data_IF_787407146250
#
_entry.id   IF_787407146250
#
_cell.length_a   1.000
_cell.length_b   1.000
_cell.length_c   1.000
_cell.angle_alpha   90.00
_cell.angle_beta   90.00
_cell.angle_gamma   90.00
#
_symmetry.space_group_name_H-M   'P 1'
#
loop_
_entity.id
_entity.type
_entity.pdbx_description
1 polymer ?
#
# COMPACT_ATOMS: atom_id res chain seq x y z
N UNK A 1 28.50 -7.39 -22.67
CA UNK A 1 28.24 -5.47 -22.08
C UNK A 1 27.73 -6.03 -21.01
N UNK A 2 28.68 -5.58 -19.98
CA UNK A 2 27.99 -5.36 -18.42
C UNK A 2 27.70 -3.82 -17.94
N UNK A 3 26.84 -3.56 -16.82
CA UNK A 3 26.56 -2.48 -16.72
C UNK A 3 27.10 -2.48 -14.97
N UNK A 4 27.51 -1.41 -14.44
CA UNK A 4 27.78 -1.15 -12.63
C UNK A 4 25.88 -1.15 -12.30
N UNK A 5 25.88 -1.15 -11.11
CA UNK A 5 25.47 -1.33 -10.49
C UNK A 5 24.63 -0.04 -10.01
N UNK A 6 25.31 0.89 -10.26
CA UNK A 6 25.07 2.43 -10.08
C UNK A 6 24.34 2.95 -11.22
N UNK A 7 25.25 2.35 -12.41
CA UNK A 7 24.71 3.03 -13.71
C UNK A 7 23.26 2.54 -14.71
N UNK A 8 22.23 0.87 -13.40
CA UNK A 8 21.43 0.40 -13.21
C UNK A 8 20.53 1.16 -12.49
N UNK A 9 21.07 1.51 -11.33
CA UNK A 9 20.33 2.61 -10.03
C UNK A 9 19.84 3.66 -10.98
N UNK A 10 21.00 4.73 -11.49
CA UNK A 10 20.98 5.70 -11.90
C UNK A 10 19.43 5.82 -13.47
N UNK A 11 20.04 4.55 -13.81
CA UNK A 11 18.95 4.09 -15.12
C UNK A 11 17.04 4.29 -14.37
N UNK A 12 17.18 3.43 -13.32
CA UNK A 12 15.99 3.28 -12.35
C UNK A 12 15.10 4.67 -11.53
N UNK A 13 16.09 5.15 -11.36
CA UNK A 13 15.89 6.65 -10.75
C UNK A 13 14.92 8.03 -12.02
N UNK A 14 15.83 7.52 -13.32
CA UNK A 14 15.28 8.44 -13.88
C UNK A 14 13.38 7.78 -14.61
N UNK A 15 13.72 6.60 -14.51
CA UNK A 15 12.52 5.88 -15.10
C UNK A 15 11.04 6.40 -13.98
N UNK A 16 12.09 5.87 -12.43
CA UNK A 16 10.90 6.08 -11.27
C UNK A 16 10.64 7.81 -11.40
N UNK A 17 11.09 9.17 -11.76
CA UNK A 17 10.50 9.89 -11.98
C UNK A 17 9.45 10.38 -12.86
N UNK A 18 9.70 9.68 -14.33
CA UNK A 18 9.00 9.64 -15.39
C UNK A 18 7.51 8.95 -15.17
N UNK A 19 7.55 7.47 -14.15
CA UNK A 19 6.21 7.17 -14.09
C UNK A 19 5.46 7.68 -12.78
N UNK A 20 5.89 8.92 -12.14
CA UNK A 20 5.83 9.99 -11.17
C UNK A 20 4.06 9.93 -11.66
N UNK A 21 4.06 10.67 -12.39
CA UNK A 21 2.31 10.72 -12.63
C UNK A 21 1.75 9.57 -12.79
N UNK A 22 2.14 8.76 -13.39
CA UNK A 22 1.22 7.60 -13.85
C UNK A 22 1.05 6.94 -11.99
N UNK A 23 1.88 6.92 -11.47
CA UNK A 23 1.46 6.06 -10.03
C UNK A 23 0.52 7.35 -9.11
N UNK A 24 0.75 9.06 -9.60
CA UNK A 24 -0.68 9.51 -8.97
C UNK A 24 -1.91 9.43 -9.61
N UNK A 25 -1.75 8.93 -11.00
CA UNK A 25 -2.84 8.64 -11.64
C UNK A 25 -3.75 7.31 -10.96
N UNK A 26 -2.96 6.60 -10.89
CA UNK A 26 -3.22 5.27 -10.09
C UNK A 26 -3.88 5.14 -8.74
N UNK A 27 -3.44 6.49 -7.49
CA UNK A 27 -3.59 6.22 -6.50
C UNK A 27 -5.04 7.17 -6.72
N UNK A 28 -5.24 8.17 -7.66
CA UNK A 28 -6.46 9.21 -7.63
C UNK A 28 -7.50 7.80 -8.18
N UNK A 29 -7.21 7.48 -9.19
CA UNK A 29 -8.28 5.91 -9.41
C UNK A 29 -8.74 5.17 -8.00
N UNK A 30 -7.84 4.38 -7.52
CA UNK A 30 -8.16 3.59 -6.68
C UNK A 30 -8.68 4.51 -4.96
N UNK A 31 -8.71 5.79 -5.14
CA UNK A 31 -9.48 6.00 -4.07
C UNK A 31 -11.07 6.74 -4.75
N UNK A 32 -11.43 6.05 -5.97
CA UNK A 32 -12.71 6.10 -6.49
C UNK A 32 -13.38 4.64 -6.19
N UNK A 33 -12.24 3.75 -6.16
CA UNK A 33 -12.38 2.01 -6.61
C UNK A 33 -13.83 2.40 -5.92
N UNK A 34 -14.58 1.14 -5.96
CA UNK A 34 -15.86 0.79 -5.09
C UNK A 34 -15.53 -0.28 -3.78
N UNK A 35 -14.55 -0.56 -4.26
CA UNK A 35 -13.69 -2.00 -3.40
C UNK A 35 -12.39 -1.72 -3.48
N UNK A 36 -11.20 -1.92 -2.17
CA UNK A 36 -10.02 -2.26 -2.09
C UNK A 36 -9.66 -3.39 -1.35
N UNK A 37 -8.46 -3.85 -1.50
CA UNK A 37 -7.89 -4.59 -0.67
C UNK A 37 -6.87 -3.98 0.01
N UNK A 38 -6.35 -4.03 1.35
CA UNK A 38 -5.38 -3.55 1.74
C UNK A 38 -3.93 -4.31 2.40
N UNK A 39 -2.95 -4.04 2.31
CA UNK A 39 -1.90 -4.90 2.96
C UNK A 39 -0.92 -4.11 3.43
N UNK A 40 -0.21 -4.53 4.64
CA UNK A 40 1.37 -3.84 5.08
C UNK A 40 2.45 -4.44 5.42
N UNK A 41 3.00 -4.72 4.14
CA UNK A 41 4.52 -5.92 4.74
C UNK A 41 5.68 -4.76 5.66
N UNK A 42 6.35 -5.71 6.41
CA UNK A 42 7.56 -4.95 7.08
C UNK A 42 8.77 -4.61 5.79
N UNK A 43 8.53 -3.70 6.01
CA UNK A 43 10.05 -3.19 4.70
C UNK A 43 11.69 -2.45 5.98
N UNK A 44 12.12 -3.65 6.10
CA UNK A 44 14.05 -2.58 6.88
C UNK A 44 14.71 -2.26 5.07
N UNK A 45 15.17 -0.91 5.87
CA UNK A 45 15.72 -0.24 4.54
C UNK A 45 17.30 0.09 4.79
N UNK A 46 17.84 -0.22 4.19
CA UNK A 46 19.38 0.21 4.01
C UNK A 46 20.24 0.38 6.11
N UNK A 47 19.54 -0.36 6.60
CA UNK A 47 20.62 0.13 7.96
C UNK A 47 19.80 0.82 8.99
N UNK A 48 18.90 1.49 8.55
CA UNK A 48 17.53 2.72 9.53
C UNK A 48 17.13 1.93 10.98
N UNK A 49 17.19 2.22 12.25
CA UNK A 49 16.82 2.26 13.24
C UNK A 49 15.58 1.81 13.15
N UNK A 50 14.41 2.19 12.30
CA UNK A 50 13.12 2.41 12.24
C UNK A 50 13.00 1.70 11.24
N UNK A 51 11.94 0.65 11.49
CA UNK A 51 11.52 -0.69 10.46
C UNK A 51 10.22 0.71 9.26
N UNK A 52 10.24 0.60 8.27
CA UNK A 52 9.34 1.01 7.26
C UNK A 52 8.54 0.18 7.07
N UNK A 53 7.37 0.65 6.58
CA UNK A 53 6.41 -0.44 5.42
C UNK A 53 6.00 -0.31 4.29
N UNK A 54 5.99 -1.41 3.60
CA UNK A 54 5.15 -0.97 1.81
C UNK A 54 3.71 -1.42 2.77
N UNK A 55 3.07 -0.42 1.90
CA UNK A 55 1.73 -0.69 2.16
C UNK A 55 1.27 -0.57 0.52
N UNK A 56 0.29 -1.21 0.29
CA UNK A 56 -0.68 -1.58 -0.93
C UNK A 56 -1.72 -1.45 -1.00
N UNK A 57 -2.44 -1.58 -1.99
CA UNK A 57 -3.77 -0.82 -2.28
C UNK A 57 -4.12 -1.85 -3.21
N UNK A 58 -5.44 -2.65 -3.57
CA UNK A 58 -4.98 -3.18 -4.64
C UNK A 58 -7.14 -3.16 -5.11
N UNK A 59 -7.03 -2.44 -6.06
CA UNK A 59 -8.54 -2.34 -6.71
C UNK A 59 -8.90 -3.72 -7.98
N UNK A 60 -9.91 -3.63 -8.74
CA UNK A 60 -9.88 -5.13 -10.01
C UNK A 60 -9.03 -4.96 -10.37
N UNK A 61 -8.75 -3.42 -10.95
CA UNK A 61 -7.75 -3.57 -12.16
C UNK A 61 -6.14 -3.05 -11.86
N UNK A 62 -6.11 -2.15 -10.36
CA UNK A 62 -4.98 -1.49 -10.23
C UNK A 62 -4.34 -1.90 -9.05
N UNK A 63 -3.33 -1.40 -8.96
CA UNK A 63 -2.56 -1.76 -7.82
C UNK A 63 -1.41 -0.29 -7.23
N UNK A 64 -1.65 0.13 -5.63
CA UNK A 64 -1.26 1.26 -5.89
C UNK A 64 -0.23 0.71 -4.24
N UNK A 65 1.24 1.35 -4.83
CA UNK A 65 2.15 0.90 -3.51
C UNK A 65 2.44 1.95 -2.92
N UNK A 66 3.23 2.12 -1.71
CA UNK A 66 4.04 3.46 -1.12
C UNK A 66 4.62 3.00 0.04
N UNK A 67 5.93 2.94 0.00
CA UNK A 67 6.72 2.58 1.48
C UNK A 67 6.22 4.40 2.79
N UNK A 68 6.04 3.82 3.63
CA UNK A 68 5.74 4.64 5.14
C UNK A 68 6.55 4.43 6.16
N UNK A 69 6.69 5.26 7.11
CA UNK A 69 7.07 5.19 8.12
C UNK A 69 6.85 4.27 9.29
N UNK A 70 5.29 4.06 9.28
CA UNK A 70 4.70 3.29 10.13
C UNK A 70 3.39 2.94 10.03
N UNK A 71 2.87 1.89 10.94
CA UNK A 71 1.90 0.71 10.20
C UNK A 71 0.88 1.49 11.45
N UNK A 72 0.36 2.72 11.17
CA UNK A 72 -0.71 3.28 11.97
C UNK A 72 -1.55 3.81 11.15
N UNK A 73 -2.53 4.18 11.73
CA UNK A 73 -4.09 4.65 11.03
C UNK A 73 -4.16 5.75 10.26
N UNK A 74 -3.10 6.63 10.53
CA UNK A 74 -2.74 7.92 9.81
C UNK A 74 -1.91 7.49 8.88
N UNK A 75 -1.32 6.57 8.82
CA UNK A 75 -0.50 5.22 7.06
C UNK A 75 -2.10 5.37 6.27
N UNK A 76 -2.62 4.37 7.13
CA UNK A 76 -3.93 3.87 6.67
C UNK A 76 -4.81 4.94 5.95
N UNK A 77 -5.28 5.39 6.52
CA UNK A 77 -5.98 7.01 5.70
C UNK A 77 -5.19 7.72 4.66
N UNK A 78 -3.91 7.43 4.52
CA UNK A 78 -3.00 8.44 3.69
C UNK A 78 -3.09 7.48 2.47
N UNK A 79 -3.41 5.69 2.74
CA UNK A 79 -3.19 5.26 1.59
C UNK A 79 -4.45 5.22 0.77
N UNK A 80 -5.94 5.10 1.79
CA UNK A 80 -6.96 5.09 1.28
C UNK A 80 -7.95 6.56 0.85
N UNK A 81 -7.36 7.61 1.11
CA UNK A 81 -7.35 9.02 1.53
C UNK A 81 -8.41 9.07 2.38
N UNK A 82 -8.46 10.10 2.89
CA UNK A 82 -9.58 11.09 3.94
C UNK A 82 -10.84 10.44 4.09
N UNK A 83 -11.37 10.43 2.40
CA UNK A 83 -12.95 10.78 2.10
C UNK A 83 -13.71 8.96 1.59
N UNK A 84 -12.54 7.88 1.37
CA UNK A 84 -12.99 6.95 1.08
C UNK A 84 -14.21 6.55 1.45
N UNK A 85 -15.00 5.97 0.32
CA UNK A 85 -16.44 5.52 0.93
C UNK A 85 -16.83 4.36 0.05
N UNK A 86 -16.07 3.62 -0.40
CA UNK A 86 -16.04 2.28 -0.93
C UNK A 86 -15.63 0.82 0.23
N UNK A 87 -15.92 -0.31 -0.25
CA UNK A 87 -15.40 -1.15 0.90
C UNK A 87 -14.55 -1.39 0.90
N UNK A 88 -13.53 -1.56 2.06
CA UNK A 88 -12.43 -2.46 2.29
C UNK A 88 -12.15 -3.70 2.90
N UNK A 89 -11.42 -4.19 2.41
CA UNK A 89 -10.70 -5.33 2.81
C UNK A 89 -9.09 -5.98 3.27
N UNK A 90 -9.07 -5.71 4.79
CA UNK A 90 -7.98 -5.35 5.40
C UNK A 90 -7.66 -7.07 5.88
N UNK A 91 -6.21 -7.58 6.67
CA UNK A 91 -6.47 -7.84 8.01
C UNK A 91 -6.94 -7.72 8.93
N UNK A 92 -6.06 -8.12 10.37
CA UNK A 92 -6.76 -7.53 11.34
C UNK A 92 -5.99 -6.52 11.94
N UNK A 93 -5.24 -5.77 11.09
CA UNK A 93 -4.50 -4.20 11.76
C UNK A 93 -5.38 -3.90 12.43
N UNK A 94 -5.08 -2.98 13.65
CA UNK A 94 -5.64 -2.10 14.23
C UNK A 94 -6.13 -0.52 13.63
N UNK A 95 -4.81 -0.46 12.67
CA UNK A 95 -5.11 0.96 11.65
C UNK A 95 -6.22 1.38 11.38
N UNK A 96 -6.79 0.14 10.96
CA UNK A 96 -8.00 0.49 10.12
C UNK A 96 -9.44 0.21 11.56
N UNK A 97 -9.05 -0.17 12.61
CA UNK A 97 -10.35 0.42 13.34
C UNK A 97 -11.14 1.65 13.41
N UNK A 98 -10.77 2.53 12.52
CA UNK A 98 -11.57 3.73 12.78
C UNK A 98 -13.03 3.57 11.11
N UNK A 99 -12.32 2.15 10.47
CA UNK A 99 -13.88 2.10 9.26
C UNK A 99 -14.92 1.19 9.95
N UNK A 100 -15.89 2.22 9.26
CA UNK A 100 -17.22 1.38 10.06
C UNK A 100 -17.58 -0.02 9.46
N UNK A 101 -18.03 -0.55 10.17
CA UNK A 101 -18.08 -2.45 10.40
C UNK A 101 -18.93 -2.83 8.78
N UNK A 102 -19.99 -1.90 8.59
CA UNK A 102 -20.51 -2.01 7.24
C UNK A 102 -19.68 -1.91 5.83
N UNK A 103 -18.26 -1.26 6.24
CA UNK A 103 -17.46 -0.87 4.80
C UNK A 103 -16.54 -1.67 4.96
N UNK A 104 -16.20 -2.62 6.30
CA UNK A 104 -15.05 -3.37 6.32
C UNK A 104 -15.15 -4.52 6.17
N UNK A 105 -14.16 -5.86 5.21
CA UNK A 105 -14.16 -6.86 5.90
C UNK A 105 -12.91 -7.22 6.06
N UNK A 106 -12.82 -8.69 6.52
CA UNK A 106 -11.83 -9.12 6.77
C UNK A 106 -11.29 -10.08 6.19
N UNK A 107 -9.96 -10.19 5.31
CA UNK A 107 -9.40 -10.55 4.28
C UNK A 107 -9.60 -12.63 4.73
N UNK A 108 -10.09 -13.49 3.72
CA UNK A 108 -10.24 -14.54 4.04
C UNK A 108 -8.78 -15.22 4.33
N UNK A 109 -8.30 -14.97 3.69
CA UNK A 109 -6.64 -15.78 3.46
C UNK A 109 -6.00 -15.51 5.25
N UNK A 110 -6.10 -14.69 5.56
CA UNK A 110 -5.82 -14.16 7.38
C UNK A 110 -6.67 -14.94 8.10
N UNK A 111 -7.88 -14.86 7.93
CA UNK A 111 -9.16 -16.01 8.69
C UNK A 111 -8.93 -17.51 8.79
N UNK A 112 -8.47 -17.72 7.53
CA UNK A 112 -7.96 -19.46 7.27
C UNK A 112 -6.72 -19.54 8.01
N UNK A 113 -5.91 -18.93 7.95
CA UNK A 113 -4.88 -18.72 9.11
C UNK A 113 -4.53 -18.71 10.28
N UNK A 114 -5.63 -18.34 10.65
CA UNK A 114 -5.72 -18.02 12.28
C UNK A 114 -6.71 -19.22 12.76
N UNK A 115 -7.71 -19.92 11.97
CA UNK A 115 -8.54 -21.39 12.27
C UNK A 115 -7.55 -22.33 11.97
N UNK A 116 -6.18 -22.64 11.49
CA UNK A 116 -5.40 -23.31 11.30
C UNK A 116 -3.92 -23.41 12.88
#
# INVERSE_FOLDING_TARGET
MTFSVGAISEAQTKVASMLTPLHHAIRDSIQTAPLVQVDETSHPRNGEESLRWCWLVASEDLVYEKILFSRSTHSAKTMLGKNYSGLVVTDQCPSYNWLKPEKHQRCWSHVKRNLQ
#
